data_IF_760961868188
#
_entry.id   IF_760961868188
#
_cell.length_a   1.000
_cell.length_b   1.000
_cell.length_c   1.000
_cell.angle_alpha   90.00
_cell.angle_beta   90.00
_cell.angle_gamma   90.00
#
_symmetry.space_group_name_H-M   'P 1'
#
loop_
_entity.id
_entity.type
_entity.pdbx_description
1 polymer ?
#
# COMPACT_ATOMS: atom_id res chain seq x y z
N UNK A 1 7.85 -5.62 12.31
CA UNK A 1 8.08 -7.56 12.24
C UNK A 1 7.79 -8.35 13.28
N UNK A 2 6.62 -9.05 13.46
CA UNK A 2 6.42 -10.20 14.37
C UNK A 2 6.93 -11.55 14.20
N UNK A 3 6.83 -11.58 14.99
CA UNK A 3 6.98 -13.46 14.79
C UNK A 3 6.23 -14.26 15.41
N UNK A 4 5.46 -15.04 14.54
CA UNK A 4 4.24 -15.55 15.59
C UNK A 4 4.74 -16.95 15.86
N UNK A 5 4.06 -17.54 16.51
CA UNK A 5 3.84 -18.80 17.40
C UNK A 5 4.18 -19.81 16.18
N UNK A 6 3.54 -19.91 15.08
CA UNK A 6 3.85 -20.97 14.22
C UNK A 6 4.39 -20.48 12.98
N UNK A 7 5.77 -20.27 13.97
CA UNK A 7 7.19 -19.96 12.89
C UNK A 7 6.94 -19.19 11.80
N UNK A 8 6.12 -18.46 11.76
CA UNK A 8 5.86 -17.56 10.33
C UNK A 8 6.31 -15.72 10.67
N UNK A 9 6.58 -15.24 9.75
CA UNK A 9 7.10 -13.90 10.01
C UNK A 9 5.88 -13.27 9.54
N UNK A 10 5.63 -12.12 10.03
CA UNK A 10 4.60 -11.14 9.97
C UNK A 10 5.48 -10.00 9.42
N UNK A 11 4.93 -9.70 8.51
CA UNK A 11 6.06 -8.35 8.12
C UNK A 11 4.61 -7.14 7.77
N UNK A 12 4.81 -5.85 7.91
CA UNK A 12 4.07 -4.94 7.91
C UNK A 12 5.05 -3.67 7.13
N UNK A 13 5.02 -3.21 6.06
CA UNK A 13 5.92 -1.45 5.66
C UNK A 13 5.87 -0.94 7.16
N UNK A 14 7.11 -0.32 6.86
CA UNK A 14 8.03 0.54 7.91
C UNK A 14 7.86 1.45 7.24
N UNK A 15 7.20 2.75 8.27
CA UNK A 15 7.67 4.40 8.03
C UNK A 15 8.31 4.37 9.19
N UNK A 16 9.29 5.52 8.74
CA UNK A 16 10.44 6.36 9.66
C UNK A 16 9.31 6.83 10.92
N UNK A 17 9.63 6.97 12.30
CA UNK A 17 8.74 7.15 13.25
C UNK A 17 8.79 8.61 13.16
N UNK A 18 9.79 9.24 12.81
CA UNK A 18 10.76 10.86 12.35
C UNK A 18 9.98 10.80 11.08
N UNK A 19 9.51 10.31 10.29
CA UNK A 19 8.81 10.93 9.11
C UNK A 19 7.80 11.97 9.16
N UNK A 20 7.97 13.15 8.62
CA UNK A 20 7.10 14.25 8.48
C UNK A 20 6.33 14.20 7.72
N UNK A 21 6.00 12.96 6.90
CA UNK A 21 4.95 12.73 5.99
C UNK A 21 4.60 14.01 4.69
N UNK A 22 5.77 14.34 4.78
CA UNK A 22 6.18 15.72 3.71
C UNK A 22 6.21 14.67 2.52
N UNK A 23 5.14 14.84 1.67
CA UNK A 23 5.80 14.33 0.28
C UNK A 23 5.18 15.53 -0.80
N UNK A 24 5.28 15.16 -2.25
CA UNK A 24 4.83 16.53 -3.05
C UNK A 24 3.94 16.82 -2.45
N UNK A 25 3.79 18.06 -2.29
CA UNK A 25 2.22 18.84 -2.18
C UNK A 25 1.23 18.98 -3.32
N UNK A 26 0.08 18.65 -3.07
CA UNK A 26 -1.27 18.81 -4.59
C UNK A 26 -0.89 20.42 -5.29
N UNK A 27 -0.91 20.91 -4.37
CA UNK A 27 -0.83 22.44 -5.02
C UNK A 27 1.06 23.31 -5.16
N UNK A 28 1.65 22.03 -5.30
CA UNK A 28 2.99 22.35 -5.75
C UNK A 28 3.20 22.32 -7.44
N UNK A 29 4.20 23.28 -7.80
CA UNK A 29 4.17 23.49 -9.29
C UNK A 29 5.26 22.30 -10.00
N UNK A 30 4.57 20.95 -9.60
CA UNK A 30 5.04 19.70 -10.64
C UNK A 30 3.93 19.25 -11.06
N UNK A 31 4.64 18.51 -12.25
CA UNK A 31 3.20 18.16 -13.21
C UNK A 31 2.54 16.46 -12.31
N UNK A 32 1.34 16.60 -12.71
CA UNK A 32 0.24 15.97 -12.32
C UNK A 32 0.78 14.06 -12.31
N UNK A 33 1.61 13.72 -13.57
CA UNK A 33 2.06 12.73 -13.85
C UNK A 33 2.97 12.42 -12.66
N UNK A 34 4.14 13.09 -12.02
CA UNK A 34 5.16 12.87 -11.03
C UNK A 34 4.31 13.20 -9.77
N UNK A 35 3.40 13.33 -9.20
CA UNK A 35 2.57 13.13 -8.43
C UNK A 35 1.42 11.98 -8.13
N UNK A 36 1.10 11.48 -9.36
CA UNK A 36 0.11 10.33 -9.57
C UNK A 36 1.32 9.19 -9.23
N UNK A 37 3.15 9.52 -9.73
CA UNK A 37 3.44 8.42 -9.47
C UNK A 37 4.04 8.21 -8.37
N UNK A 38 4.64 9.01 -7.46
CA UNK A 38 4.39 9.13 -6.30
C UNK A 38 3.34 8.49 -5.05
N UNK A 39 2.34 9.13 -5.28
CA UNK A 39 1.03 8.02 -5.05
C UNK A 39 0.96 6.78 -5.07
N UNK A 40 1.61 6.41 -6.63
CA UNK A 40 1.49 4.83 -6.82
C UNK A 40 2.46 3.75 -6.16
N UNK A 41 3.77 4.56 -6.19
CA UNK A 41 5.30 4.26 -5.81
C UNK A 41 4.86 3.83 -4.06
N UNK A 42 4.61 4.69 -3.42
CA UNK A 42 3.98 4.57 -1.66
C UNK A 42 3.43 3.60 -1.96
N UNK A 43 1.82 4.02 -2.35
CA UNK A 43 0.92 2.61 -2.28
C UNK A 43 2.19 1.28 -2.41
N UNK A 44 2.43 0.88 -3.37
CA UNK A 44 2.76 -0.06 -3.92
C UNK A 44 3.89 -0.54 -2.59
N UNK A 45 4.58 0.28 -2.48
CA UNK A 45 5.33 -0.24 -1.21
C UNK A 45 4.82 -0.48 -0.03
N UNK A 46 3.58 0.15 0.09
CA UNK A 46 2.81 -0.52 1.33
C UNK A 46 2.08 -1.65 1.52
N UNK A 47 1.61 -2.34 -0.20
CA UNK A 47 1.09 -3.04 -0.18
C UNK A 47 2.08 -4.20 -0.61
N UNK A 48 2.91 -4.34 -1.12
CA UNK A 48 3.48 -5.41 -1.44
C UNK A 48 4.41 -5.63 -0.61
N UNK A 49 5.12 -4.82 0.17
CA UNK A 49 5.86 -5.34 1.50
C UNK A 49 5.05 -5.63 2.94
N UNK A 50 4.21 -5.48 2.46
CA UNK A 50 2.94 -5.80 3.72
C UNK A 50 2.13 -7.21 3.78
N UNK A 51 1.97 -7.77 4.79
CA UNK A 51 0.77 -9.03 4.48
C UNK A 51 -0.25 -8.67 4.70
N UNK A 52 -1.56 -9.14 3.80
CA UNK A 52 -2.80 -8.57 3.69
C UNK A 52 -3.56 -8.32 4.76
N UNK A 53 -3.39 -9.05 5.83
CA UNK A 53 -3.72 -8.43 7.03
C UNK A 53 -3.36 -6.86 7.48
N UNK A 54 -2.37 -6.62 7.22
CA UNK A 54 -2.35 -5.49 7.23
C UNK A 54 -2.49 -4.20 6.11
N UNK A 55 -3.11 -4.38 5.17
CA UNK A 55 -3.79 -3.79 3.76
C UNK A 55 -4.48 -2.78 4.13
N UNK A 56 -5.57 -3.15 5.05
CA UNK A 56 -6.43 -2.05 5.03
C UNK A 56 -6.00 -1.02 6.15
N UNK A 57 -5.38 -1.12 7.18
CA UNK A 57 -4.76 -0.55 7.99
C UNK A 57 -3.63 1.11 7.03
N UNK A 58 -2.68 0.20 6.18
CA UNK A 58 -1.54 0.87 5.92
C UNK A 58 -2.74 1.81 4.40
N UNK A 59 -3.58 1.52 3.61
CA UNK A 59 -4.67 2.13 3.19
C UNK A 59 -5.04 3.19 3.25
N UNK A 60 -6.05 2.86 4.93
CA UNK A 60 -6.27 4.15 5.43
C UNK A 60 -5.07 5.40 6.15
N UNK A 61 -3.91 4.42 6.30
CA UNK A 61 -2.87 5.38 6.81
C UNK A 61 -2.14 5.88 5.39
N UNK A 62 -2.11 5.35 4.01
CA UNK A 62 -1.87 6.58 2.87
C UNK A 62 -2.79 7.33 2.97
N UNK A 63 -4.47 7.04 2.97
CA UNK A 63 -4.66 8.56 2.38
C UNK A 63 -4.72 9.50 3.50
N UNK A 64 -4.54 9.24 4.81
CA UNK A 64 -4.46 10.01 5.69
C UNK A 64 -3.06 11.22 5.82
N UNK A 65 -2.18 10.44 5.41
CA UNK A 65 -0.71 11.20 4.63
C UNK A 65 -1.27 12.13 3.52
N UNK A 66 -1.92 11.57 2.30
CA UNK A 66 -1.86 12.53 1.14
C UNK A 66 -2.76 13.33 1.11
N UNK A 67 -4.05 13.48 2.40
CA UNK A 67 -4.66 14.09 2.28
C UNK A 67 -4.03 15.90 3.89
N UNK A 68 -3.32 15.10 4.30
CA UNK A 68 -2.38 15.97 4.92
C UNK A 68 -1.34 17.11 3.73
N UNK A 69 -1.01 16.26 2.94
CA UNK A 69 -0.49 16.90 1.51
C UNK A 69 -1.60 17.75 0.67
N UNK A 70 -2.55 17.80 0.72
CA UNK A 70 -3.42 18.67 0.03
C UNK A 70 -4.10 17.97 -1.28
N UNK A 71 -4.39 16.18 -1.09
CA UNK A 71 -4.73 15.91 -1.55
C UNK A 71 -6.13 15.30 -1.45
N UNK A 72 -6.81 15.77 -2.58
CA UNK A 72 -9.12 15.19 -2.43
C UNK A 72 -8.50 13.82 -1.83
N UNK A 73 -9.50 13.44 -0.65
CA UNK A 73 -10.33 12.41 -0.61
C UNK A 73 -10.85 10.93 -1.51
N UNK A 74 -11.55 11.92 -2.55
CA UNK A 74 -12.57 10.56 -3.33
C UNK A 74 -11.36 10.53 -4.21
N UNK A 75 -10.60 11.51 -5.12
CA UNK A 75 -9.91 11.14 -5.50
C UNK A 75 -8.45 9.72 -5.27
N UNK A 76 -8.02 10.46 -4.02
CA UNK A 76 -7.36 8.86 -3.29
C UNK A 76 -7.46 7.93 -3.13
N UNK A 77 -9.06 7.23 -2.39
CA UNK A 77 -9.74 6.46 -2.15
C UNK A 77 -9.95 5.95 -3.62
N UNK A 78 -10.19 6.25 -5.16
CA UNK A 78 -10.26 5.53 -6.12
C UNK A 78 -8.64 5.15 -6.63
N UNK A 79 -7.64 5.95 -6.90
CA UNK A 79 -6.49 5.73 -6.73
C UNK A 79 -5.59 4.43 -5.70
N UNK A 80 -6.36 3.98 -4.66
CA UNK A 80 -5.84 3.39 -3.89
C UNK A 80 -6.45 1.86 -4.06
N UNK A 81 -8.04 2.42 -3.70
CA UNK A 81 -8.74 0.86 -3.44
C UNK A 81 -8.51 0.21 -5.00
N UNK A 82 -8.75 1.14 -6.15
CA UNK A 82 -8.87 0.31 -7.49
C UNK A 82 -7.65 -0.99 -7.66
N UNK A 83 -6.70 -1.47 -7.00
CA UNK A 83 -5.63 -2.54 -7.58
C UNK A 83 -5.83 -3.36 -6.54
N UNK A 84 -7.14 -4.45 -5.50
CA UNK A 84 -7.18 -5.52 -5.56
C UNK A 84 -7.72 -6.85 -6.53
N UNK A 85 -8.32 -6.53 -6.97
CA UNK A 85 -8.49 -7.64 -8.39
C UNK A 85 -7.58 -8.69 -8.81
N UNK A 86 -6.59 -8.12 -9.53
CA UNK A 86 -5.42 -9.20 -10.53
C UNK A 86 -4.61 -9.81 -9.39
N UNK A 87 -4.07 -9.66 -7.63
CA UNK A 87 -3.54 -10.07 -7.51
C UNK A 87 -3.89 -11.48 -6.58
N UNK A 88 -5.34 -11.57 -6.10
CA UNK A 88 -6.12 -12.62 -6.02
C UNK A 88 -6.74 -14.17 -6.88
N UNK A 89 -6.17 -13.55 -8.11
CA UNK A 89 -6.72 -14.48 -9.21
C UNK A 89 -5.22 -15.31 -9.42
N UNK A 90 -4.53 -14.84 -8.65
CA UNK A 90 -3.24 -15.86 -9.11
C UNK A 90 -2.79 -17.15 -7.66
N UNK A 91 -2.93 -16.69 -6.48
CA UNK A 91 -2.86 -17.42 -5.21
C UNK A 91 -3.92 -18.63 -5.64
N UNK A 92 -5.24 -18.82 -6.09
CA UNK A 92 -5.86 -20.01 -6.56
C UNK A 92 -5.64 -21.28 -7.42
N UNK A 93 -4.36 -20.97 -7.93
CA UNK A 93 -3.97 -21.62 -9.08
C UNK A 93 -2.86 -22.74 -9.26
N UNK A 94 -2.60 -22.91 -7.79
CA UNK A 94 -1.23 -23.58 -6.90
C UNK A 94 -2.27 -25.46 -7.32
N UNK A 95 -1.48 -25.92 -8.24
CA UNK A 95 -2.24 -27.47 -8.64
C UNK A 95 -1.73 -27.92 -7.18
N UNK A 96 -2.64 -28.60 -6.41
CA UNK A 96 -2.57 -29.70 -5.33
C UNK A 96 -2.13 -30.90 -6.34
N UNK A 97 -0.41 -30.76 -5.91
CA UNK A 97 0.19 -32.47 -6.12
C UNK A 97 -0.30 -33.42 -5.01
N UNK A 98 -1.06 -33.99 -5.52
CA UNK A 98 -1.84 -35.63 -5.25
C UNK A 98 -0.73 -36.37 -5.37
N UNK A 99 -0.17 -36.87 -3.84
CA UNK A 99 1.21 -37.50 -4.01
C UNK A 99 0.77 -38.95 -4.08
N UNK A 100 0.60 -39.67 -4.98
CA UNK A 100 0.89 -41.04 -4.87
C UNK A 100 2.31 -41.63 -4.59
#
# INVERSE_FOLDING_TARGET
MIRTNKNTVVANWYIKPMSSSRYKHANSNHDFGTKMNIIKAIKNRALKLSQLIFHMENRIKLISIFVENGYNTRFLERMINDLEINELQETSSVPTIVGD
#
